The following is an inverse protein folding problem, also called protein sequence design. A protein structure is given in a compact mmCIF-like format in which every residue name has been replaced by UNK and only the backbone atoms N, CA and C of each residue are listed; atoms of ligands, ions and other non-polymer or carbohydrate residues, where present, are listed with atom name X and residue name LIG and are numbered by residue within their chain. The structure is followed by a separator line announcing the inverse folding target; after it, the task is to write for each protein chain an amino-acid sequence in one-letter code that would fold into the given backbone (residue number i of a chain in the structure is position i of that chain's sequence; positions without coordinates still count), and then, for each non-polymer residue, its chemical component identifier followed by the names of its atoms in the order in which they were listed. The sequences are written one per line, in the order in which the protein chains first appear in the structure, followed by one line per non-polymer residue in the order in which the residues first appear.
data_IF_270550208413
#
_entry.id   IF_270550208413
#
_cell.length_a   1.000
_cell.length_b   1.000
_cell.length_c   1.000
_cell.angle_alpha   90.00
_cell.angle_beta   90.00
_cell.angle_gamma   90.00
#
_symmetry.space_group_name_H-M   'P 1'
#
loop_
_entity.id
_entity.type
_entity.pdbx_description
1 polymer ?
#
# COMPACT_ATOMS: atom_id res chain seq x y z
N UNK A 1 -24.26 -53.90 -69.22
CA UNK A 1 -23.73 -52.91 -68.68
C UNK A 1 -24.31 -51.57 -68.11
N UNK A 2 -25.07 -51.33 -67.07
CA UNK A 2 -25.46 -49.55 -66.95
C UNK A 2 -24.45 -49.04 -66.77
N UNK A 3 -24.29 -48.13 -67.07
CA UNK A 3 -23.56 -46.56 -66.80
C UNK A 3 -24.71 -46.10 -65.31
N UNK A 4 -23.30 -45.89 -64.11
CA UNK A 4 -23.47 -44.96 -62.98
C UNK A 4 -23.45 -43.36 -63.66
N UNK A 5 -24.74 -42.86 -63.20
CA UNK A 5 -24.49 -41.09 -63.67
C UNK A 5 -24.30 -40.89 -61.72
N UNK A 6 -22.97 -40.20 -61.75
CA UNK A 6 -22.93 -39.57 -60.44
C UNK A 6 -23.67 -37.62 -60.36
N UNK A 7 -24.64 -37.66 -59.56
CA UNK A 7 -25.26 -36.54 -59.48
C UNK A 7 -24.07 -35.77 -58.58
N UNK A 8 -23.83 -34.56 -58.81
CA UNK A 8 -23.22 -33.80 -58.06
C UNK A 8 -23.92 -32.94 -56.92
N UNK A 9 -23.72 -33.52 -55.71
CA UNK A 9 -24.12 -32.45 -54.61
C UNK A 9 -24.03 -30.94 -55.04
N UNK A 10 -25.40 -30.20 -54.56
CA UNK A 10 -25.63 -28.26 -55.00
C UNK A 10 -24.17 -28.14 -54.15
N UNK A 11 -23.41 -26.84 -54.58
CA UNK A 11 -22.32 -26.32 -53.62
C UNK A 11 -23.25 -25.22 -52.83
N UNK A 12 -24.21 -24.92 -52.64
CA UNK A 12 -25.40 -24.27 -51.53
C UNK A 12 -25.14 -24.64 -50.31
N UNK A 13 -24.68 -25.69 -50.12
CA UNK A 13 -24.39 -26.60 -48.59
C UNK A 13 -22.87 -26.04 -47.95
N UNK A 14 -21.78 -26.12 -48.65
CA UNK A 14 -20.63 -25.88 -48.15
C UNK A 14 -20.75 -24.51 -47.62
N UNK A 15 -21.40 -22.96 -48.06
CA UNK A 15 -21.67 -21.71 -47.33
C UNK A 15 -21.97 -21.52 -46.62
N UNK A 16 -23.43 -22.28 -46.19
CA UNK A 16 -24.26 -22.60 -44.79
C UNK A 16 -22.99 -22.95 -43.36
N UNK A 17 -22.38 -24.19 -43.65
CA UNK A 17 -21.49 -23.96 -42.64
C UNK A 17 -20.37 -23.82 -42.24
N UNK A 18 -19.94 -22.42 -42.87
CA UNK A 18 -18.77 -21.71 -42.53
C UNK A 18 -18.76 -20.37 -42.01
N UNK A 19 -20.63 -20.16 -42.23
CA UNK A 19 -21.33 -19.02 -41.06
C UNK A 19 -21.72 -19.16 -40.10
N UNK A 20 -21.83 -20.28 -39.50
CA UNK A 20 -22.15 -21.11 -37.98
C UNK A 20 -20.68 -20.91 -37.08
N UNK A 21 -19.76 -20.75 -37.43
CA UNK A 21 -18.49 -20.88 -36.36
C UNK A 21 -18.37 -19.83 -35.45
N UNK A 22 -19.02 -18.25 -35.76
CA UNK A 22 -19.06 -17.30 -35.46
C UNK A 22 -19.83 -17.14 -34.04
N UNK A 23 -19.88 -18.19 -32.99
CA UNK A 23 -20.88 -18.85 -32.17
C UNK A 23 -20.44 -17.55 -30.98
N UNK A 24 -21.34 -16.70 -30.73
CA UNK A 24 -21.38 -16.27 -29.54
C UNK A 24 -20.10 -16.77 -28.24
N UNK A 25 -19.13 -16.14 -28.25
CA UNK A 25 -18.60 -16.05 -26.53
C UNK A 25 -19.45 -15.20 -26.20
N UNK A 26 -19.94 -15.69 -25.86
CA UNK A 26 -20.72 -14.17 -24.12
C UNK A 26 -19.51 -13.33 -24.07
N UNK A 27 -19.63 -12.27 -23.72
CA UNK A 27 -18.75 -11.27 -23.25
C UNK A 27 -17.80 -11.51 -22.11
N UNK A 28 -16.86 -11.74 -22.43
CA UNK A 28 -16.48 -12.28 -20.74
C UNK A 28 -16.85 -11.40 -19.98
N UNK A 29 -17.46 -11.90 -18.94
CA UNK A 29 -17.60 -10.78 -17.69
C UNK A 29 -16.62 -10.25 -17.22
N UNK A 30 -17.29 -8.90 -16.38
CA UNK A 30 -16.47 -7.86 -15.77
C UNK A 30 -14.63 -8.24 -15.28
N UNK A 31 -13.17 -7.92 -15.28
CA UNK A 31 -12.22 -8.20 -14.42
C UNK A 31 -12.87 -7.78 -13.27
N UNK A 32 -12.54 -8.88 -12.33
CA UNK A 32 -12.51 -8.44 -10.87
C UNK A 32 -11.21 -8.26 -9.95
N UNK A 33 -10.68 -6.60 -9.41
CA UNK A 33 -9.90 -6.75 -8.97
C UNK A 33 -10.42 -6.54 -7.37
N UNK A 34 -9.93 -7.46 -5.86
CA UNK A 34 -10.22 -7.45 -5.15
C UNK A 34 -9.44 -6.12 -4.14
N UNK A 35 -10.37 -5.71 -3.46
CA UNK A 35 -10.14 -4.13 -2.38
C UNK A 35 -10.30 -4.75 -1.21
N UNK A 36 -9.33 -4.72 -0.42
CA UNK A 36 -9.09 -4.66 1.22
C UNK A 36 -8.66 -4.01 1.79
N UNK A 37 -9.30 -3.23 3.05
CA UNK A 37 -8.49 -2.56 3.84
C UNK A 37 -9.77 -2.30 4.69
N UNK A 38 -9.13 -0.88 5.98
CA UNK A 38 -9.80 -0.45 6.97
C UNK A 38 -10.69 0.78 6.07
N UNK A 39 -12.26 0.18 5.53
CA UNK A 39 -12.39 1.59 4.51
C UNK A 39 -13.59 2.33 5.66
N UNK A 40 -14.06 1.47 6.59
CA UNK A 40 -14.86 2.44 7.96
C UNK A 40 -13.73 3.25 8.38
N UNK A 41 -12.36 3.27 8.09
CA UNK A 41 -11.70 4.15 9.22
C UNK A 41 -10.93 5.31 8.23
N UNK A 42 -10.85 6.61 8.41
CA UNK A 42 -10.29 8.04 8.35
C UNK A 42 -8.87 6.78 6.84
N UNK A 43 -8.34 5.96 7.76
CA UNK A 43 -6.58 5.55 6.75
C UNK A 43 -6.87 4.80 5.97
N UNK A 44 -8.19 4.39 5.49
CA UNK A 44 -8.52 3.55 4.15
C UNK A 44 -8.91 4.42 3.37
N UNK A 45 -9.47 5.57 3.61
CA UNK A 45 -10.39 6.61 2.59
C UNK A 45 -9.86 6.74 1.48
N UNK A 46 -8.50 7.02 1.43
CA UNK A 46 -7.73 7.83 0.43
C UNK A 46 -6.89 6.53 -0.74
N UNK A 47 -6.83 5.49 -0.34
CA UNK A 47 -6.85 3.76 -0.57
C UNK A 47 -8.18 3.10 -1.65
N UNK A 48 -9.66 4.05 -1.55
CA UNK A 48 -10.45 3.13 -1.67
C UNK A 48 -10.56 4.43 -2.72
N UNK A 49 -10.74 5.71 -2.74
CA UNK A 49 -10.63 6.37 -3.36
C UNK A 49 -10.24 6.54 -5.03
N UNK A 50 -8.58 6.21 -4.42
CA UNK A 50 -7.87 6.24 -5.84
C UNK A 50 -7.73 5.15 -6.44
N UNK A 51 -8.14 3.67 -5.58
CA UNK A 51 -8.47 2.27 -6.62
C UNK A 51 -9.82 2.89 -7.24
N UNK A 52 -10.88 3.51 -6.99
CA UNK A 52 -12.04 3.53 -7.54
C UNK A 52 -11.83 4.40 -8.74
N UNK A 53 -10.56 5.84 -8.64
CA UNK A 53 -10.20 6.46 -9.45
C UNK A 53 -9.68 6.07 -10.57
N UNK A 54 -8.78 4.86 -10.46
CA UNK A 54 -7.77 4.19 -11.23
C UNK A 54 -8.58 3.29 -12.20
N UNK A 55 -9.53 2.99 -11.64
CA UNK A 55 -10.80 1.81 -12.31
C UNK A 55 -11.85 2.56 -13.03
N UNK A 56 -12.19 3.86 -13.07
CA UNK A 56 -13.47 4.70 -13.65
C UNK A 56 -12.35 5.42 -14.80
N UNK A 57 -10.81 5.79 -14.56
CA UNK A 57 -9.71 5.82 -16.17
C UNK A 57 -9.97 4.78 -16.75
N UNK A 58 -9.51 3.51 -16.42
CA UNK A 58 -9.45 2.61 -17.29
C UNK A 58 -10.93 1.84 -17.59
N UNK A 59 -12.19 2.01 -17.07
CA UNK A 59 -12.87 2.20 -17.92
C UNK A 59 -13.47 3.09 -18.78
N UNK A 60 -12.96 4.27 -18.74
CA UNK A 60 -13.44 5.55 -19.68
C UNK A 60 -12.54 5.26 -20.86
N UNK A 61 -11.56 4.56 -20.63
CA UNK A 61 -10.91 3.95 -22.22
C UNK A 61 -11.08 2.46 -22.76
N UNK A 62 -12.41 2.10 -22.67
CA UNK A 62 -13.06 1.26 -22.58
C UNK A 62 -12.68 -0.67 -22.06
N UNK A 63 -12.20 0.11 -20.80
CA UNK A 63 -11.70 -1.10 -20.06
C UNK A 63 -10.17 -1.94 -21.02
N UNK A 64 -10.07 -3.26 -20.17
CA UNK A 64 -9.12 -4.12 -20.76
C UNK A 64 -9.49 -4.91 -21.40
N UNK A 65 -8.93 -5.10 -22.90
CA UNK A 65 -9.78 -5.91 -23.78
C UNK A 65 -10.93 -5.74 -24.25
N UNK A 66 -11.64 -4.65 -23.85
CA UNK A 66 -12.84 -4.34 -23.91
C UNK A 66 -13.58 -4.96 -22.93
N UNK A 67 -13.14 -5.56 -21.79
CA UNK A 67 -13.85 -6.10 -20.19
C UNK A 67 -13.72 -4.59 -19.50
N UNK A 68 -15.00 -4.73 -18.84
CA UNK A 68 -14.71 -3.21 -17.58
C UNK A 68 -14.29 -4.17 -16.37
N UNK A 69 -13.42 -2.97 -15.77
CA UNK A 69 -12.58 -3.57 -14.17
C UNK A 69 -13.66 -3.82 -13.22
N UNK A 70 -13.90 -3.90 -12.50
CA UNK A 70 -14.49 -3.87 -11.14
C UNK A 70 -13.89 -4.04 -9.84
N UNK A 71 -13.80 -3.53 -8.79
CA UNK A 71 -14.09 -3.31 -7.53
C UNK A 71 -14.61 -4.58 -6.52
N UNK A 72 -13.83 -5.26 -6.03
CA UNK A 72 -14.58 -6.30 -4.99
C UNK A 72 -13.88 -5.95 -3.92
N UNK A 73 -14.81 -3.97 -3.00
CA UNK A 73 -14.37 -3.76 -2.07
C UNK A 73 -14.73 -4.30 -0.16
N UNK A 74 -13.87 -4.78 0.29
CA UNK A 74 -14.46 -5.61 0.96
C UNK A 74 -13.98 -4.92 2.37
N UNK A 75 -14.31 -4.76 3.73
CA UNK A 75 -14.01 -3.79 4.68
C UNK A 75 -12.96 -4.49 5.78
N UNK A 76 -11.87 -5.13 6.23
CA UNK A 76 -11.13 -5.56 7.20
C UNK A 76 -11.17 -4.95 8.32
N UNK A 77 -11.53 -3.33 8.84
CA UNK A 77 -11.56 -2.73 9.58
C UNK A 77 -10.55 -2.67 10.73
N UNK A 78 -9.25 -2.72 9.99
CA UNK A 78 -7.51 -2.93 10.46
C UNK A 78 -7.57 -4.16 11.33
N UNK A 79 -8.17 -5.12 11.73
CA UNK A 79 -8.12 -6.09 12.38
C UNK A 79 -7.87 -7.77 11.53
N UNK A 80 -6.53 -8.20 12.16
CA UNK A 80 -6.20 -9.35 11.49
C UNK A 80 -7.37 -10.35 11.04
N UNK A 81 -8.37 -11.02 12.42
CA UNK A 81 -9.17 -11.85 12.18
C UNK A 81 -9.84 -11.88 11.38
N UNK A 82 -10.51 -10.24 11.06
CA UNK A 82 -11.20 -9.87 10.01
C UNK A 82 -10.93 -9.96 8.50
N UNK A 83 -9.31 -9.74 8.58
CA UNK A 83 -8.78 -9.53 7.28
C UNK A 83 -8.70 -11.09 7.06
N UNK A 84 -8.04 -11.85 7.80
CA UNK A 84 -8.68 -13.77 7.30
C UNK A 84 -9.65 -14.01 6.87
N UNK A 85 -11.06 -13.65 7.25
CA UNK A 85 -12.38 -13.61 6.59
C UNK A 85 -12.55 -12.63 5.08
N UNK A 86 -12.02 -11.76 5.38
CA UNK A 86 -11.63 -10.79 3.98
C UNK A 86 -11.27 -11.63 2.66
N UNK A 87 -10.40 -12.45 3.30
CA UNK A 87 -9.26 -13.03 2.18
C UNK A 87 -9.98 -14.18 1.92
N UNK A 88 -10.54 -15.35 2.51
CA UNK A 88 -10.81 -16.14 2.52
C UNK A 88 -12.59 -15.46 1.68
N UNK A 89 -13.57 -14.68 1.77
CA UNK A 89 -14.47 -14.24 1.01
C UNK A 89 -14.32 -13.69 -0.43
N UNK A 90 -12.52 -12.93 -0.59
CA UNK A 90 -12.03 -12.83 -1.78
C UNK A 90 -11.38 -13.89 -2.93
N UNK A 91 -10.80 -14.98 -1.85
CA UNK A 91 -10.15 -15.71 -2.11
C UNK A 91 -11.46 -16.80 -3.01
N UNK A 92 -12.42 -17.09 -2.58
CA UNK A 92 -13.42 -18.15 -3.15
C UNK A 92 -14.00 -17.44 -3.79
N UNK A 93 -13.79 -15.75 -4.61
CA UNK A 93 -14.43 -15.48 -6.00
C UNK A 93 -13.60 -15.82 -7.20
N UNK A 94 -13.89 -16.61 -8.24
CA UNK A 94 -13.36 -16.98 -9.09
C UNK A 94 -13.02 -16.04 -10.17
N UNK A 95 -13.61 -14.68 -10.10
CA UNK A 95 -14.02 -13.54 -10.70
C UNK A 95 -12.80 -12.57 -10.49
N UNK A 96 -12.35 -12.67 -9.43
CA UNK A 96 -10.70 -11.92 -8.55
C UNK A 96 -9.73 -12.50 -8.67
N UNK A 97 -9.12 -11.62 -10.05
CA UNK A 97 -7.65 -12.27 -10.21
C UNK A 97 -6.50 -11.84 -9.61
N UNK A 98 -6.73 -10.77 -8.77
CA UNK A 98 -5.92 -10.07 -7.79
C UNK A 98 -6.58 -9.27 -6.43
N UNK A 99 -5.18 -8.96 -5.62
CA UNK A 99 -5.78 -8.09 -4.47
C UNK A 99 -4.64 -6.87 -4.13
N UNK A 100 -5.78 -6.14 -3.90
CA UNK A 100 -4.72 -4.72 -4.09
C UNK A 100 -5.33 -5.10 -2.26
N UNK A 101 -4.66 -5.04 -1.12
CA UNK A 101 -4.41 -4.86 0.11
C UNK A 101 -3.81 -5.93 0.68
N UNK A 102 -3.56 -5.91 1.90
CA UNK A 102 -4.51 -5.41 3.39
C UNK A 102 -3.48 -3.88 3.02
N UNK A 103 -3.94 -3.07 4.06
CA UNK A 103 -3.53 -2.11 4.29
C UNK A 103 -2.02 -1.75 5.49
N UNK A 104 -2.58 -2.52 6.57
CA UNK A 104 -1.35 -2.79 7.85
C UNK A 104 -0.75 -3.76 7.79
N UNK A 105 0.27 -3.90 8.73
CA UNK A 105 1.27 -5.17 8.71
C UNK A 105 0.62 -6.39 9.01
N UNK A 106 0.05 -6.12 10.35
CA UNK A 106 -0.71 -7.19 11.09
C UNK A 106 -1.82 -7.99 9.74
N UNK A 107 -2.90 -6.87 9.50
CA UNK A 107 -3.53 -7.89 8.60
C UNK A 107 -3.01 -8.30 7.57
N UNK A 108 -2.13 -7.63 6.85
CA UNK A 108 -1.23 -8.41 5.29
C UNK A 108 -0.72 -9.70 5.78
N UNK A 109 -0.38 -9.71 6.98
CA UNK A 109 0.81 -11.40 7.71
C UNK A 109 -0.61 -12.16 7.78
N UNK A 110 -1.48 -11.73 7.82
CA UNK A 110 -2.70 -12.99 8.65
C UNK A 110 -3.69 -13.29 7.32
N UNK A 111 -3.75 -12.12 6.14
CA UNK A 111 -4.59 -12.21 5.12
C UNK A 111 -3.41 -13.43 3.71
N UNK A 112 -1.96 -12.95 4.13
CA UNK A 112 -1.04 -13.40 2.96
C UNK A 112 -1.06 -15.08 2.92
N UNK A 113 -1.46 -15.49 4.26
CA UNK A 113 -1.78 -17.03 4.36
C UNK A 113 -2.44 -17.74 3.41
N UNK A 114 -3.69 -17.01 3.41
CA UNK A 114 -5.59 -17.72 3.11
C UNK A 114 -4.69 -17.67 1.09
N UNK A 115 -4.18 -16.30 1.14
CA UNK A 115 -4.30 -15.69 -0.73
C UNK A 115 -2.77 -16.81 -0.99
N UNK A 116 -2.03 -16.96 -0.63
CA UNK A 116 -0.56 -17.73 -1.26
C UNK A 116 -1.18 -19.28 -0.97
N UNK A 117 -2.49 -20.06 0.01
CA UNK A 117 -2.36 -21.83 0.04
C UNK A 117 -3.62 -21.62 -0.83
N UNK A 118 -3.97 -23.00 -0.77
CA UNK A 118 -5.17 -23.53 -1.78
C UNK A 118 -4.51 -24.38 -3.07
N UNK A 119 -5.64 -24.45 -3.66
CA UNK A 119 -5.32 -24.81 -5.25
C UNK A 119 -5.22 -23.76 -6.26
N UNK A 120 -5.84 -22.82 -5.90
CA UNK A 120 -6.26 -21.38 -6.78
C UNK A 120 -5.42 -20.28 -6.26
N UNK A 121 -4.24 -20.49 -5.52
CA UNK A 121 -3.66 -18.60 -5.18
C UNK A 121 -3.86 -17.77 -5.61
N UNK A 122 -3.89 -16.80 -5.40
CA UNK A 122 -4.11 -15.51 -5.70
C UNK A 122 -3.00 -14.10 -5.18
N UNK A 123 -2.74 -13.15 -5.98
CA UNK A 123 -1.57 -12.16 -5.63
C UNK A 123 -2.41 -11.59 -5.11
N UNK A 124 -1.63 -11.01 -3.45
CA UNK A 124 -2.09 -9.76 -2.89
C UNK A 124 -1.21 -8.91 -3.13
N UNK A 125 -1.20 -7.63 -3.28
CA UNK A 125 -0.08 -6.66 -3.54
C UNK A 125 -0.69 -5.35 -2.46
N UNK A 126 0.38 -4.73 -1.33
CA UNK A 126 0.23 -3.99 -0.54
C UNK A 126 0.42 -2.72 -0.66
N UNK A 127 -0.55 -2.04 -0.89
CA UNK A 127 0.23 -0.40 -0.85
C UNK A 127 1.13 0.11 0.12
N UNK A 128 0.72 0.05 1.22
CA UNK A 128 1.54 0.17 2.78
C UNK A 128 2.11 -0.62 3.88
N UNK A 129 2.09 -2.27 3.57
CA UNK A 129 2.02 -2.90 4.29
C UNK A 129 4.00 -2.74 4.61
N UNK A 130 4.47 -2.63 5.75
CA UNK A 130 5.98 -2.08 5.99
C UNK A 130 6.55 -3.20 6.51
N UNK A 131 6.19 -4.00 7.15
CA UNK A 131 7.09 -5.31 8.02
C UNK A 131 7.57 -6.00 7.23
N UNK A 132 9.38 -6.22 7.81
CA UNK A 132 9.63 -6.70 6.87
C UNK A 132 9.60 -8.41 7.03
N UNK A 133 8.96 -8.77 7.47
CA UNK A 133 8.26 -10.54 7.74
C UNK A 133 7.30 -10.69 6.57
N UNK A 134 6.75 -9.76 6.00
CA UNK A 134 6.24 -9.59 4.33
C UNK A 134 7.19 -10.33 3.34
N UNK A 135 8.52 -9.93 3.39
CA UNK A 135 9.48 -9.89 2.52
C UNK A 135 9.66 -11.62 2.25
N UNK A 136 9.50 -12.56 1.02
CA UNK A 136 9.60 -13.58 0.60
C UNK A 136 8.57 -14.57 1.47
N UNK A 137 7.44 -14.45 2.53
CA UNK A 137 6.79 -14.74 2.90
C UNK A 137 5.74 -16.13 2.07
N UNK A 138 5.59 -15.75 1.04
CA UNK A 138 4.90 -16.24 -0.15
C UNK A 138 5.55 -15.58 -1.67
N UNK A 139 5.43 -16.62 -2.53
CA UNK A 139 5.78 -16.14 -3.96
C UNK A 139 4.36 -15.07 -4.62
N UNK A 140 3.29 -15.42 -3.51
CA UNK A 140 1.44 -14.66 -3.90
C UNK A 140 1.82 -12.98 -3.50
N UNK A 141 2.42 -12.46 -2.31
CA UNK A 141 2.67 -11.65 -1.62
C UNK A 141 3.75 -10.53 -2.50
N UNK A 142 3.34 -9.20 -2.24
CA UNK A 142 3.72 -8.34 -3.15
C UNK A 142 3.28 -7.00 -2.23
N UNK A 143 4.27 -6.02 -2.54
CA UNK A 143 4.40 -4.38 -1.56
C UNK A 143 5.16 -4.04 -2.66
N UNK A 144 4.18 -2.19 -2.99
CA UNK A 144 4.76 -1.31 -3.70
C UNK A 144 5.24 -0.34 -2.72
N UNK A 145 5.10 -0.14 -1.07
CA UNK A 145 5.76 0.91 -0.31
C UNK A 145 7.44 0.46 0.02
N UNK A 146 7.97 1.20 -0.12
CA UNK A 146 9.55 0.52 1.16
C UNK A 146 8.91 -0.23 2.42
N UNK A 147 9.89 -1.32 2.94
CA UNK A 147 10.06 -2.02 3.82
C UNK A 147 10.25 -0.93 5.10
N UNK A 148 9.64 -1.40 6.49
CA UNK A 148 10.28 -0.71 8.00
C UNK A 148 12.10 -0.78 8.01
N UNK A 149 12.83 -1.83 7.25
CA UNK A 149 14.38 -1.70 6.74
C UNK A 149 14.85 -0.55 5.93
N UNK A 150 13.93 0.30 5.84
CA UNK A 150 14.30 1.27 4.72
C UNK A 150 13.11 3.14 5.36
N UNK A 151 12.22 2.73 6.35
CA UNK A 151 11.81 3.73 7.36
C UNK A 151 12.68 3.80 8.27
N UNK A 152 12.52 3.19 9.19
CA UNK A 152 13.21 3.07 10.67
C UNK A 152 15.18 3.77 10.63
N UNK A 153 16.02 3.06 9.09
CA UNK A 153 17.74 3.64 9.28
C UNK A 153 17.15 5.00 8.21
N UNK A 154 16.11 5.47 8.47
CA UNK A 154 16.01 6.93 7.08
C UNK A 154 15.57 7.95 8.62
N UNK A 155 14.57 7.66 9.33
CA UNK A 155 14.63 8.18 10.48
C UNK A 155 15.72 8.18 11.53
N UNK A 156 16.15 7.29 11.95
CA UNK A 156 17.60 7.85 12.73
C UNK A 156 18.60 8.18 12.28
N UNK A 157 18.78 8.00 10.43
CA UNK A 157 19.71 9.17 9.87
C UNK A 157 19.39 10.65 10.11
N UNK A 158 18.20 10.69 10.18
CA UNK A 158 17.54 12.59 9.76
C UNK A 158 17.32 12.68 11.53
N UNK A 159 17.25 11.94 12.39
CA UNK A 159 17.38 12.20 13.97
C UNK A 159 18.84 12.71 14.13
N UNK A 160 19.96 11.38 13.94
CA UNK A 160 21.26 12.25 13.90
C UNK A 160 21.99 13.05 12.96
N UNK A 161 21.87 13.13 11.97
CA UNK A 161 22.49 14.10 10.97
C UNK A 161 21.69 15.33 10.88
N UNK A 162 20.36 15.55 10.97
CA UNK A 162 19.91 16.06 10.66
C UNK A 162 18.91 17.38 12.20
N UNK A 163 18.39 16.89 12.85
CA UNK A 163 18.47 16.97 14.06
C UNK A 163 19.45 17.24 15.03
N UNK A 164 20.29 16.66 14.99
CA UNK A 164 21.41 16.44 15.93
C UNK A 164 21.08 15.52 16.97
N UNK A 165 20.36 15.10 17.35
CA UNK A 165 19.67 14.08 18.31
C UNK A 165 20.88 12.99 18.87
N UNK A 166 20.61 12.80 20.24
CA UNK A 166 22.06 11.99 20.09
C UNK A 166 21.05 10.58 21.38
N UNK A 167 19.75 10.81 22.12
CA UNK A 167 19.28 10.12 23.30
C UNK A 167 17.51 10.15 22.70
N UNK A 168 17.08 9.13 21.95
CA UNK A 168 15.75 9.13 21.80
C UNK A 168 14.98 8.40 22.58
N UNK A 169 13.61 8.74 22.60
CA UNK A 169 12.76 7.88 23.12
C UNK A 169 11.54 7.69 22.54
N UNK A 170 11.37 6.20 22.55
CA UNK A 170 10.45 5.78 21.47
C UNK A 170 9.42 4.97 22.12
N UNK A 171 7.87 5.36 21.46
CA UNK A 171 6.85 5.06 21.92
C UNK A 171 6.41 4.28 20.63
N UNK A 172 6.23 2.75 20.52
CA UNK A 172 5.21 2.10 19.41
C UNK A 172 4.39 1.59 19.96
N UNK A 173 3.31 1.22 18.84
CA UNK A 173 2.03 0.22 19.09
C UNK A 173 2.39 -0.92 19.06
N UNK A 174 2.29 -1.98 19.45
CA UNK A 174 2.89 -3.08 20.13
C UNK A 174 1.82 -4.20 18.99
N UNK A 175 2.13 -4.09 17.75
CA UNK A 175 1.89 -4.59 16.72
C UNK A 175 2.61 -4.86 15.87
N UNK A 176 2.92 -5.85 14.22
CA UNK A 176 4.21 -6.07 13.83
C UNK A 176 4.81 -4.59 13.07
N UNK A 177 3.44 -3.81 12.86
CA UNK A 177 4.01 -2.40 12.13
C UNK A 177 4.97 -1.91 13.15
N UNK A 178 4.20 -1.42 14.30
CA UNK A 178 5.13 -0.65 15.52
C UNK A 178 6.69 -1.50 15.76
N UNK A 179 6.37 -2.82 16.16
CA UNK A 179 7.81 -3.62 16.54
C UNK A 179 9.26 -3.35 15.39
N UNK A 180 8.22 -3.40 13.77
CA UNK A 180 9.03 -3.63 12.70
C UNK A 180 9.68 -2.09 13.02
N UNK A 181 9.17 -0.31 12.72
CA UNK A 181 9.74 0.53 12.93
C UNK A 181 10.85 0.87 13.90
N UNK A 182 10.35 0.51 15.17
CA UNK A 182 10.86 0.42 16.45
C UNK A 182 12.32 -0.10 16.25
N UNK A 183 12.26 -1.58 15.90
CA UNK A 183 13.64 -2.57 15.77
C UNK A 183 14.32 -1.88 15.19
N UNK A 184 13.95 -1.55 13.22
CA UNK A 184 15.22 -1.02 12.55
C UNK A 184 15.34 0.53 12.57
N UNK A 185 15.18 1.65 13.47
CA UNK A 185 15.23 2.80 14.14
C UNK A 185 16.27 2.50 15.06
N UNK A 186 15.90 1.42 15.92
CA UNK A 186 17.26 1.81 16.88
C UNK A 186 18.61 1.22 16.71
N UNK A 187 18.03 0.10 16.00
CA UNK A 187 19.58 -0.72 15.82
C UNK A 187 20.31 0.05 14.58
N UNK A 188 19.59 0.98 13.77
CA UNK A 188 20.60 2.23 13.09
C UNK A 188 21.03 3.37 13.66
N UNK A 189 20.08 4.13 14.42
CA UNK A 189 20.32 4.86 15.38
C UNK A 189 21.91 4.83 16.79
N UNK A 190 21.38 3.01 16.67
CA UNK A 190 23.03 2.90 17.85
C UNK A 190 24.37 2.53 17.15
N UNK A 191 23.57 2.34 15.91
CA UNK A 191 25.08 2.21 14.93
C UNK A 191 25.91 3.71 14.50
N UNK A 192 24.86 4.34 14.49
CA UNK A 192 25.12 6.08 14.36
C UNK A 192 26.24 6.70 15.35
N UNK A 193 26.26 5.52 16.88
CA UNK A 193 26.16 5.98 18.23
C UNK A 193 25.24 6.99 18.88
N UNK A 194 24.35 6.89 18.73
CA UNK A 194 23.00 7.45 19.05
C UNK A 194 22.51 6.28 20.23
N UNK A 195 21.60 6.87 21.39
CA UNK A 195 21.33 5.70 23.15
C UNK A 195 19.96 6.05 22.42
N UNK A 196 19.45 4.44 22.51
CA UNK A 196 17.83 4.62 22.72
C UNK A 196 17.57 4.47 24.16
N UNK A 197 17.30 5.47 24.84
CA UNK A 197 16.95 5.52 26.23
C UNK A 197 15.62 4.66 26.81
N UNK A 198 14.67 4.37 26.26
CA UNK A 198 13.63 3.99 26.41
C UNK A 198 12.68 3.55 25.16
N UNK A 199 12.11 2.39 24.84
CA UNK A 199 11.41 1.63 24.12
C UNK A 199 9.75 1.06 24.76
N UNK A 200 8.89 2.07 24.61
CA UNK A 200 7.77 1.84 25.31
C UNK A 200 6.49 1.41 24.56
N UNK A 201 6.25 0.16 24.88
CA UNK A 201 4.86 -0.50 23.94
C UNK A 201 3.70 0.24 24.75
N UNK A 202 2.62 0.49 23.59
CA UNK A 202 1.48 0.84 24.35
C UNK A 202 0.31 -0.27 22.92
N UNK A 203 -1.02 -0.04 23.53
CA UNK A 203 -2.08 -1.12 22.52
C UNK A 203 -3.21 0.28 22.44
N UNK A 204 -4.29 0.18 21.65
CA UNK A 204 -4.96 1.04 21.34
C UNK A 204 -5.82 1.17 22.68
N UNK A 205 -5.87 0.83 23.67
CA UNK A 205 -6.83 0.57 24.70
C UNK A 205 -6.14 1.32 25.73
N UNK A 206 -4.50 1.90 25.55
CA UNK A 206 -3.67 2.25 26.61
C UNK A 206 -4.38 4.00 26.71
N UNK A 207 -4.71 4.64 28.18
CA UNK A 207 -5.67 5.42 28.55
C UNK A 207 -4.58 6.84 29.12
N UNK A 208 -3.10 6.52 28.83
CA UNK A 208 -1.98 7.33 29.35
C UNK A 208 -0.64 7.00 28.83
N UNK A 209 0.04 7.94 28.15
CA UNK A 209 1.42 7.73 27.31
C UNK A 209 2.62 8.90 28.76
N UNK A 210 1.72 8.93 29.31
CA UNK A 210 2.36 10.38 30.45
C UNK A 210 3.87 9.72 30.96
N UNK A 211 3.29 8.26 31.67
CA UNK A 211 4.60 8.03 32.32
C UNK A 211 5.26 7.48 31.68
N UNK A 212 5.42 7.25 30.36
CA UNK A 212 6.61 7.18 29.44
C UNK A 212 7.24 8.33 28.81
N UNK A 213 6.51 9.40 28.84
CA UNK A 213 7.15 10.34 28.86
C UNK A 213 8.03 11.11 29.82
N UNK A 214 7.47 11.25 30.59
CA UNK A 214 8.19 11.83 32.11
C UNK A 214 9.25 10.39 32.42
N UNK A 215 9.30 9.18 32.50
CA UNK A 215 10.42 8.40 32.55
C UNK A 215 11.59 8.78 31.55
N UNK A 216 11.15 9.11 30.00
CA UNK A 216 12.06 9.60 28.84
C UNK A 216 12.62 11.27 29.39
N UNK A 217 12.12 11.78 30.01
CA UNK A 217 12.41 13.12 30.52
C UNK A 217 13.52 13.25 31.52
N UNK A 218 13.12 12.37 32.43
CA UNK A 218 14.25 11.94 33.69
C UNK A 218 15.71 11.39 32.83
N UNK A 219 15.52 10.59 31.93
CA UNK A 219 16.63 9.91 31.28
C UNK A 219 17.44 11.11 30.67
N UNK A 220 16.94 12.17 30.48
CA UNK A 220 17.31 12.92 29.01
C UNK A 220 17.06 12.65 27.63
N UNK A 221 16.19 12.55 27.33
CA UNK A 221 15.81 12.34 26.06
C UNK A 221 15.66 13.50 25.21
N UNK A 222 15.89 13.42 24.05
CA UNK A 222 16.34 14.77 22.84
C UNK A 222 15.30 14.54 21.55
N UNK A 223 14.76 13.80 21.84
CA UNK A 223 13.84 13.21 20.04
C UNK A 223 12.88 12.54 20.65
N UNK A 224 11.60 12.25 20.80
CA UNK A 224 10.99 11.44 20.61
C UNK A 224 10.50 11.06 19.06
N UNK A 225 10.77 8.89 19.11
CA UNK A 225 10.22 8.52 18.33
C UNK A 225 8.78 7.73 18.39
N UNK A 226 7.90 7.71 17.31
CA UNK A 226 6.73 7.69 17.37
C UNK A 226 6.33 6.21 16.20
N UNK A 227 6.62 5.16 16.67
CA UNK A 227 6.04 3.90 15.48
C UNK A 227 4.88 3.67 15.86
N UNK A 228 4.00 4.47 15.36
CA UNK A 228 2.45 4.40 16.18
C UNK A 228 1.46 4.92 14.90
N UNK A 229 0.02 4.57 15.45
CA UNK A 229 -0.74 4.66 14.54
C UNK A 229 -1.74 6.49 15.11
N UNK A 230 -2.15 6.90 14.22
CA UNK A 230 -2.88 8.41 14.22
C UNK A 230 -3.20 8.25 15.61
N UNK A 231 -4.10 7.49 16.58
CA UNK A 231 -4.61 7.81 17.98
C UNK A 231 -3.82 7.79 18.81
N UNK A 232 -2.75 6.66 18.97
CA UNK A 232 -1.69 6.94 19.74
C UNK A 232 -0.66 7.79 19.86
N UNK A 233 -0.32 8.95 18.18
CA UNK A 233 0.49 9.97 18.58
C UNK A 233 -0.47 11.08 18.68
N UNK A 234 -1.41 11.35 18.47
CA UNK A 234 -2.14 12.53 19.15
C UNK A 234 -2.65 12.49 20.61
N UNK A 235 -2.19 11.07 21.44
CA UNK A 235 -2.48 10.79 22.84
C UNK A 235 -1.30 11.59 23.05
N UNK A 236 0.09 10.93 22.43
CA UNK A 236 1.56 11.15 22.96
C UNK A 236 1.65 12.80 23.25
N UNK A 237 1.14 13.29 21.75
CA UNK A 237 1.08 15.33 21.27
C UNK A 237 0.63 15.51 22.81
N UNK A 238 -0.49 15.29 22.88
CA UNK A 238 -1.22 15.93 23.79
C UNK A 238 -0.80 15.90 25.06
N UNK A 239 -0.35 15.22 25.17
CA UNK A 239 1.02 14.44 26.88
C UNK A 239 1.74 15.45 27.33
N UNK A 240 2.75 15.43 25.82
CA UNK A 240 4.04 16.39 25.39
C UNK A 240 3.37 17.82 25.96
N UNK A 241 2.31 18.25 25.46
CA UNK A 241 1.97 19.68 25.65
C UNK A 241 1.85 19.70 27.18
N UNK A 242 0.64 19.33 27.98
CA UNK A 242 0.89 19.29 29.35
C UNK A 242 1.95 18.61 29.82
N UNK A 243 3.26 18.29 29.83
CA UNK A 243 3.94 18.41 30.23
C UNK A 243 4.94 19.45 30.30
N UNK A 244 5.20 19.83 29.49
CA UNK A 244 5.91 21.22 28.80
C UNK A 244 6.67 20.38 28.04
N UNK A 245 6.72 19.54 27.05
CA UNK A 245 7.95 19.07 26.50
C UNK A 245 8.34 19.44 25.13
N UNK A 246 9.42 20.06 24.43
CA UNK A 246 9.77 20.32 23.52
C UNK A 246 9.95 19.72 22.85
N UNK A 247 9.94 18.45 22.50
CA UNK A 247 11.19 17.10 21.60
C UNK A 247 10.62 17.39 20.27
N UNK A 248 11.38 17.50 18.96
CA UNK A 248 11.38 17.33 17.66
C UNK A 248 11.02 15.34 18.40
N UNK A 249 9.61 15.35 17.11
CA UNK A 249 9.02 14.24 17.24
C UNK A 249 8.70 13.77 15.11
N UNK A 250 9.33 12.56 15.74
CA UNK A 250 9.45 11.57 14.35
C UNK A 250 8.34 10.44 14.23
N UNK A 251 8.08 10.40 13.59
CA UNK A 251 7.07 9.73 13.09
C UNK A 251 7.19 8.18 11.53
N UNK A 252 6.65 7.06 11.86
CA UNK A 252 6.36 6.34 11.00
C UNK A 252 5.31 7.00 9.77
N UNK A 253 5.29 6.14 8.75
CA UNK A 253 4.06 6.52 7.64
C UNK A 253 2.42 6.29 7.84
N UNK A 254 2.49 5.32 9.42
CA UNK A 254 0.89 5.25 9.97
C UNK A 254 0.51 6.72 10.38
N UNK A 255 1.69 7.63 10.16
CA UNK A 255 0.47 8.71 10.96
C UNK A 255 0.31 9.79 9.92
N UNK A 256 0.27 9.41 8.79
CA UNK A 256 -0.21 10.33 7.77
C UNK A 256 -1.77 10.37 8.13
N UNK A 257 -2.13 11.68 7.67
CA UNK A 257 -3.39 12.35 8.18
C UNK A 257 -3.64 13.47 9.42
N UNK A 258 -2.28 12.81 10.11
CA UNK A 258 -2.25 13.79 11.62
C UNK A 258 -2.13 15.51 11.28
N UNK A 259 -1.83 15.51 10.03
CA UNK A 259 -1.40 16.93 9.89
C UNK A 259 -2.64 17.85 9.68
N UNK A 260 -4.14 16.83 9.51
CA UNK A 260 -5.83 17.69 9.52
C UNK A 260 -5.80 17.84 11.18
N UNK A 261 -4.76 17.63 12.17
CA UNK A 261 -4.54 17.86 13.36
C UNK A 261 -4.53 19.18 14.01
N UNK A 262 -3.91 19.91 13.31
CA UNK A 262 -3.80 21.64 12.68
C UNK A 262 -2.00 21.62 14.02
N UNK A 263 -2.37 22.42 14.75
CA UNK A 263 -1.42 23.23 15.47
C UNK A 263 -0.91 21.75 16.48
N UNK A 264 -1.68 20.83 16.99
CA UNK A 264 -1.23 19.77 17.53
C UNK A 264 0.04 18.68 16.66
N UNK A 265 -0.50 18.89 15.49
CA UNK A 265 0.78 18.12 14.78
C UNK A 265 1.75 19.26 13.98
N UNK A 266 1.96 20.27 13.65
CA UNK A 266 2.72 21.23 13.96
C UNK A 266 4.06 21.15 13.36
N UNK A 267 5.02 20.59 12.63
CA UNK A 267 6.37 20.21 12.77
C UNK A 267 6.82 18.91 13.35
N UNK A 268 5.99 17.99 13.62
CA UNK A 268 6.21 16.77 13.09
C UNK A 268 6.52 15.98 12.27
N UNK A 269 7.61 15.16 11.85
CA UNK A 269 8.36 14.79 10.90
C UNK A 269 7.88 13.05 10.66
N UNK A 270 7.24 13.06 9.40
CA UNK A 270 7.40 11.46 8.82
C UNK A 270 7.85 11.33 8.15
N UNK A 271 8.62 9.65 8.06
CA UNK A 271 9.02 9.05 7.30
C UNK A 271 7.67 8.68 6.19
N UNK A 272 7.66 8.82 4.71
CA UNK A 272 6.71 8.66 3.89
C UNK A 272 7.54 7.75 2.53
N UNK A 273 6.48 6.84 2.07
CA UNK A 273 6.96 6.12 0.79
C UNK A 273 6.32 7.06 -0.19
N UNK A 274 5.49 8.53 -0.55
CA UNK A 274 5.30 9.16 -1.57
C UNK A 274 4.63 10.40 -0.81
N UNK A 275 5.03 11.75 -0.92
CA UNK A 275 4.46 12.85 -0.88
C UNK A 275 3.61 13.54 -1.87
N UNK A 276 2.11 14.36 -1.56
CA UNK A 276 1.57 14.78 -3.03
C UNK A 276 2.16 16.34 -3.37
N UNK A 277 3.30 16.62 -2.99
CA UNK A 277 4.07 17.75 -3.39
C UNK A 277 5.16 17.35 -4.12
N UNK A 278 5.52 16.31 -4.56
CA UNK A 278 6.66 15.36 -5.27
C UNK A 278 6.75 16.14 -6.90
N UNK A 279 7.64 16.70 -6.86
CA UNK A 279 7.79 17.70 -8.40
C UNK A 279 7.64 16.71 -9.49
N UNK A 280 7.07 16.11 -9.98
CA UNK A 280 7.10 15.22 -11.64
C UNK A 280 5.53 15.65 -12.38
N UNK A 281 5.45 15.67 -13.53
CA UNK A 281 3.98 15.90 -14.24
C UNK A 281 3.07 14.61 -13.93
N UNK A 282 3.40 13.29 -13.82
CA UNK A 282 2.89 12.77 -13.53
C UNK A 282 1.64 12.43 -12.04
N UNK A 283 2.63 12.73 -10.98
CA UNK A 283 2.28 13.16 -9.82
C UNK A 283 1.29 14.47 -10.47
N UNK A 284 1.78 15.44 -10.40
CA UNK A 284 1.10 16.34 -11.07
C UNK A 284 -0.39 16.51 -11.43
N UNK A 285 -0.59 15.90 -12.75
CA UNK A 285 -2.09 15.17 -13.30
C UNK A 285 -2.65 14.32 -12.11
N UNK A 286 -2.04 12.82 -10.77
CA UNK A 286 -3.13 12.28 -10.40
C UNK A 286 -3.31 13.13 -9.25
N UNK A 287 -2.41 14.25 -9.03
CA UNK A 287 -3.41 15.06 -8.10
C UNK A 287 -4.57 16.04 -7.89
N UNK A 288 -4.13 16.43 -9.26
CA UNK A 288 -5.09 17.36 -10.00
C UNK A 288 -6.32 16.72 -10.13
N UNK A 289 -5.90 15.14 -11.07
CA UNK A 289 -7.35 14.11 -11.22
C UNK A 289 -8.02 13.79 -9.56
N UNK A 290 -7.14 13.68 -8.78
CA UNK A 290 -7.74 13.19 -7.09
C UNK A 290 -8.51 14.48 -6.95
N UNK A 291 -8.24 16.09 -6.76
CA UNK A 291 -8.94 16.68 -6.31
C UNK A 291 -9.59 17.27 -7.02
N UNK A 292 -10.02 17.32 -8.30
CA UNK A 292 -11.24 17.31 -9.27
C UNK A 292 -12.38 16.09 -8.97
N UNK A 293 -11.72 14.63 -8.83
CA UNK A 293 -12.52 13.63 -8.24
C UNK A 293 -13.46 14.10 -6.85
N UNK A 294 -12.08 14.74 -5.89
CA UNK A 294 -12.92 14.21 -4.45
C UNK A 294 -12.26 15.50 -3.68
N UNK A 295 -13.20 16.54 -4.06
CA UNK A 295 -13.45 18.24 -4.06
C UNK A 295 -12.79 17.96 -2.08
N UNK A 296 -11.74 19.09 -1.84
CA UNK A 296 -11.43 19.06 -0.69
C UNK A 296 -10.31 17.84 0.26
N UNK A 297 -9.95 16.99 -0.69
CA UNK A 297 -9.19 16.11 -0.35
C UNK A 297 -7.72 15.95 -0.92
N UNK A 298 -7.06 15.03 -0.19
CA UNK A 298 -5.28 15.27 -0.95
C UNK A 298 -5.02 13.91 -0.64
N UNK A 299 -4.80 13.49 -1.95
CA UNK A 299 -4.42 11.73 -2.04
C UNK A 299 -2.88 11.82 -0.40
N UNK A 300 -2.72 10.44 0.12
CA UNK A 300 -1.59 9.58 0.76
C UNK A 300 -0.93 8.82 0.08
N UNK A 301 0.49 8.16 0.80
CA UNK A 301 1.22 7.26 0.14
C UNK A 301 -0.20 5.48 0.13
N UNK A 302 -0.90 5.80 0.87
CA UNK A 302 -1.77 4.30 0.62
C UNK A 302 -2.31 4.94 -0.45
N UNK A 303 -3.38 6.00 -1.11
CA UNK A 303 -4.25 6.14 -1.93
C UNK A 303 -2.61 6.19 -3.43
N UNK A 304 -2.10 6.76 -3.60
CA UNK A 304 -1.10 6.72 -4.42
C UNK A 304 -0.20 5.17 -4.84
N UNK A 305 -0.10 4.95 -3.70
CA UNK A 305 0.02 3.15 -3.84
C UNK A 305 -1.34 2.40 -4.75
N UNK A 306 -2.21 2.17 -3.76
CA UNK A 306 -3.57 1.65 -4.63
C UNK A 306 -3.52 2.05 -5.79
N UNK A 307 -3.45 3.34 -6.12
CA UNK A 307 -3.61 3.72 -8.03
C UNK A 307 -2.99 3.21 -8.62
N UNK A 308 -1.42 3.16 -8.06
CA UNK A 308 -0.31 2.47 -8.96
C UNK A 308 -0.71 1.01 -8.93
N UNK A 309 -0.72 0.29 -8.00
CA UNK A 309 -1.38 -1.37 -8.23
C UNK A 309 -2.03 -1.36 -9.12
N UNK A 310 -3.67 -0.87 -8.92
CA UNK A 310 -4.74 -1.25 -10.34
C UNK A 310 -4.26 -0.35 -11.23
N UNK A 311 -3.47 0.23 -11.94
CA UNK A 311 -3.00 0.01 -13.00
C UNK A 311 -1.70 -0.58 -13.48
N UNK A 312 -1.06 -1.17 -12.99
CA UNK A 312 -0.11 -2.32 -12.55
C UNK A 312 -0.70 -3.87 -12.57
N UNK A 313 -1.92 -3.86 -12.67
CA UNK A 313 -2.69 -4.92 -12.55
C UNK A 313 -3.55 -5.27 -13.90
N UNK A 314 -4.01 -3.68 -14.02
CA UNK A 314 -4.62 -3.27 -15.36
C UNK A 314 -3.44 -4.30 -16.54
N UNK A 315 -2.35 -3.91 -16.64
CA UNK A 315 -1.20 -3.61 -17.52
C UNK A 315 -1.00 -5.45 -17.70
N UNK A 316 -0.74 -5.95 -16.32
CA UNK A 316 -0.49 -7.35 -16.11
C UNK A 316 -1.75 -8.27 -16.83
N UNK A 317 -3.43 -8.29 -16.68
CA UNK A 317 -4.45 -8.58 -17.35
C UNK A 317 -4.00 -8.03 -18.89
N UNK A 318 -3.18 -7.13 -19.37
CA UNK A 318 -3.58 -6.90 -20.66
C UNK A 318 -2.85 -7.56 -20.88
N UNK A 319 -1.04 -7.68 -20.41
CA UNK A 319 -0.49 -8.34 -21.40
C UNK A 319 -0.16 -9.48 -21.24
N UNK A 320 -0.79 -10.59 -19.70
CA UNK A 320 -1.14 -12.13 -19.49
C UNK A 320 -2.41 -12.51 -19.43
N UNK A 321 -3.41 -11.89 -19.47
CA UNK A 321 -4.72 -12.53 -19.38
C UNK A 321 -4.94 -12.42 -18.10
N UNK A 322 -6.48 -12.28 -18.32
CA UNK A 322 -6.78 -12.40 -16.62
C UNK A 322 -7.16 -14.05 -15.37
N UNK A 323 -6.39 -14.64 -15.63
CA UNK A 323 -5.70 -15.27 -14.83
C UNK A 323 -5.22 -15.52 -13.64
N UNK A 324 -4.95 -16.12 -12.24
CA UNK A 324 -4.62 -15.50 -11.26
C UNK A 324 -2.81 -15.78 -11.24
N UNK A 325 -2.71 -16.95 -11.66
CA UNK A 325 -1.12 -17.44 -12.43
C UNK A 325 -0.41 -16.74 -13.30
N UNK A 326 -1.50 -16.42 -14.02
CA UNK A 326 -0.35 -15.34 -15.32
C UNK A 326 -0.42 -13.76 -14.88
N UNK A 327 -1.08 -13.37 -13.78
CA UNK A 327 -1.49 -11.86 -12.69
C UNK A 327 0.00 -12.25 -12.29
N UNK A 328 0.03 -13.45 -11.32
CA UNK A 328 1.33 -13.21 -10.26
C UNK A 328 2.98 -13.85 -11.37
N UNK A 329 2.69 -14.76 -12.01
CA UNK A 329 3.83 -14.55 -12.89
C UNK A 329 4.36 -13.52 -13.59
N UNK A 330 3.46 -12.36 -14.06
CA UNK A 330 4.00 -10.89 -14.78
C UNK A 330 3.92 -10.22 -13.53
N UNK A 331 3.83 -10.33 -12.11
CA UNK A 331 3.85 -9.15 -11.26
C UNK A 331 5.73 -9.80 -10.82
N UNK A 332 5.80 -11.06 -10.48
CA UNK A 332 7.52 -11.45 -10.44
C UNK A 332 7.94 -11.31 -11.15
N UNK A 333 7.69 -10.83 -12.20
CA UNK A 333 8.74 -10.55 -12.87
C UNK A 333 8.67 -8.76 -14.19
N UNK A 334 8.07 -8.08 -12.88
CA UNK A 334 8.29 -6.61 -13.29
C UNK A 334 9.78 -6.34 -12.80
N UNK A 335 10.42 -5.32 -13.47
CA UNK A 335 11.96 -5.08 -13.59
C UNK A 335 12.53 -6.09 -13.54
N UNK A 336 12.35 -7.38 -14.01
CA UNK A 336 13.28 -8.66 -14.10
C UNK A 336 13.11 -8.68 -15.61
N UNK A 337 11.92 -9.28 -16.24
CA UNK A 337 11.76 -9.64 -17.33
C UNK A 337 10.45 -9.28 -17.80
N UNK A 338 10.02 -8.16 -17.59
CA UNK A 338 8.83 -7.02 -18.24
C UNK A 338 9.44 -5.65 -17.81
N UNK A 339 9.31 -4.63 -18.42
CA UNK A 339 9.41 -3.33 -18.22
C UNK A 339 9.05 -2.68 -16.57
N UNK A 340 9.77 -2.18 -15.70
CA UNK A 340 9.60 -1.65 -14.91
C UNK A 340 8.25 -0.90 -14.95
N UNK A 341 7.45 -0.73 -14.14
CA UNK A 341 6.12 0.68 -13.88
C UNK A 341 6.60 1.55 -13.60
N UNK A 342 5.95 2.53 -14.37
CA UNK A 342 6.18 3.92 -13.96
C UNK A 342 5.33 4.36 -13.71
N UNK A 343 5.12 4.74 -12.07
CA UNK A 343 3.71 4.91 -11.24
C UNK A 343 4.21 6.16 -10.63
N UNK A 344 2.68 6.76 -10.21
CA UNK A 344 3.01 8.34 -9.85
C UNK A 344 3.83 8.49 -8.01
N UNK A 345 3.86 7.06 -7.77
CA UNK A 345 4.83 6.75 -6.30
C UNK A 345 6.54 6.65 -6.72
N UNK A 346 6.25 6.50 -7.99
CA UNK A 346 7.68 6.72 -8.92
C UNK A 346 7.92 5.01 -9.55
N UNK A 347 9.12 4.38 -9.81
CA UNK A 347 9.32 3.13 -10.53
C UNK A 347 9.32 2.21 -9.83
N UNK A 348 8.24 1.32 -10.11
CA UNK A 348 8.14 0.20 -9.57
C UNK A 348 8.39 -1.41 -10.11
N UNK A 349 9.56 -1.97 -9.51
CA UNK A 349 10.52 -3.09 -10.22
C UNK A 349 10.42 -3.84 -8.59
N UNK A 350 9.84 -5.47 -9.13
CA UNK A 350 9.66 -6.08 -7.68
C UNK A 350 10.60 -7.28 -7.55
N UNK A 351 11.61 -6.86 -6.57
CA UNK A 351 12.22 -8.32 -6.34
C UNK A 351 11.53 -9.87 -6.21
N UNK A 352 12.53 -10.71 -6.12
CA UNK A 352 12.56 -12.17 -5.87
C UNK A 352 11.81 -12.40 -4.83
N UNK A 353 11.85 -11.92 -3.28
CA UNK A 353 10.67 -11.62 -2.43
C UNK A 353 9.46 -10.70 -2.49
N UNK A 354 9.15 -9.91 -3.48
CA UNK A 354 7.67 -9.56 -3.39
C UNK A 354 8.01 -8.00 -2.96
N UNK A 355 9.11 -7.67 -2.71
CA UNK A 355 9.01 -6.09 -2.23
C UNK A 355 9.55 -4.96 -3.87
N UNK A 356 9.14 -4.26 -3.24
CA UNK A 356 10.09 -3.09 -4.40
C UNK A 356 10.96 -2.61 -4.24
N UNK A 357 11.76 -2.34 -5.63
CA UNK A 357 13.26 -2.34 -6.02
C UNK A 357 13.46 -1.12 -5.54
N UNK A 358 14.70 -0.29 -4.90
CA UNK A 358 14.74 0.83 -5.29
C UNK A 358 14.14 2.20 -4.73
N UNK A 359 13.18 1.83 -3.92
CA UNK A 359 12.35 2.67 -3.32
C UNK A 359 13.14 3.30 -2.29
N UNK A 360 13.06 4.46 -2.34
CA UNK A 360 13.38 5.21 -1.46
C UNK A 360 12.29 6.13 -0.42
N UNK A 361 12.60 6.35 0.92
CA UNK A 361 11.84 6.99 1.96
C UNK A 361 12.25 8.20 2.06
N UNK A 362 11.30 9.42 1.99
CA UNK A 362 11.30 10.35 2.31
C UNK A 362 10.67 11.02 3.34
N UNK A 363 11.55 12.29 3.60
CA UNK A 363 11.09 12.93 5.31
C UNK A 363 9.95 13.78 5.07
N UNK A 364 8.43 13.87 5.23
CA UNK A 364 7.76 15.13 5.24
C UNK A 364 8.06 15.44 6.78
N UNK A 365 7.20 16.71 6.57
CA UNK A 365 6.99 17.79 7.54
C UNK A 365 5.68 18.21 8.11
N UNK A 366 5.11 18.24 8.86
CA UNK A 366 3.78 19.11 8.94
C UNK A 366 3.75 20.52 9.08
N UNK A 367 3.21 21.24 7.99
CA UNK A 367 3.42 22.64 7.97
C UNK A 367 2.17 23.03 7.54
N UNK A 368 1.47 24.33 8.61
CA UNK A 368 -0.09 24.63 7.84
C UNK A 368 -1.19 23.61 7.84
N UNK A 369 -1.26 22.60 8.32
CA UNK A 369 -2.20 21.56 8.25
C UNK A 369 -1.95 20.59 6.60
N UNK A 370 -0.70 21.12 6.16
CA UNK A 370 -0.39 19.97 5.20
C UNK A 370 1.04 19.04 5.18
N UNK A 371 1.26 17.91 5.26
CA UNK A 371 2.29 17.05 5.11
C UNK A 371 2.86 17.56 3.46
N UNK A 372 4.54 18.37 3.69
CA UNK A 372 5.15 18.50 2.91
C UNK A 372 6.40 18.19 2.82
N UNK A 373 7.53 17.96 1.61
CA UNK A 373 8.54 17.65 1.48
C UNK A 373 9.14 18.48 2.51
N UNK A 374 10.39 17.62 3.40
CA UNK A 374 11.12 18.27 4.33
C UNK A 374 12.11 19.06 4.03
N UNK A 375 12.86 19.99 3.44
CA UNK A 375 13.74 20.76 2.73
C UNK A 375 15.20 20.09 3.63
N UNK A 376 16.27 19.40 2.31
CA UNK A 376 17.33 19.55 2.63
C UNK A 376 17.90 20.86 3.16
N UNK A 377 18.67 20.90 4.50
CA UNK A 377 19.22 21.84 4.97
C UNK A 377 20.55 21.59 4.80
#
# INVERSE_FOLDING_TARGET
MPRIVEDPLPKSLVIAAALALEACSAPAGPIAIGLAGPFSQPRGASMLRAAQMAVNQINAKRGIRGRKVELRVVDDSGNEDTAVRVAEQLYADPEVVAVVGHLSSGASLAAARVYGGGATPTAMISPSASSPELSGLSPFVFRVCPSDLQHGPQLARFAWQTLGARRAGIIYINNDYGRGVRGTFAAEFERLGGSVLEADPYIPATASLEPYLARMRRRGADVLVLAAERPGAELALREMRTLGLKWPVLGGDALAGIETDGALAEGIRLSSAYLADRQDDRNAAFVADYARAYPGQRPDHRGAGAYDIVLLLARAVEQAGADRLAVRDYLARVGRGHAPFEGVTGTIALEGNGDVAGRTVVIGVVRNGLLVTEAAR
#
